data_IF_123661291667
#
_entry.id   IF_123661291667
#
_cell.length_a   1.000
_cell.length_b   1.000
_cell.length_c   1.000
_cell.angle_alpha   90.00
_cell.angle_beta   90.00
_cell.angle_gamma   90.00
#
_symmetry.space_group_name_H-M   'P 1'
#
loop_
_entity.id
_entity.type
_entity.pdbx_description
1 polymer ?
#
# COMPACT_ATOMS: atom_id res chain seq x y z
N UNK A 1 -1.05 -13.92 24.85
CA UNK A 1 -1.95 -12.74 24.64
C UNK A 1 -3.05 -13.03 25.46
N UNK A 2 -3.58 -12.61 26.36
CA UNK A 2 -4.61 -12.54 26.88
C UNK A 2 -5.42 -11.16 26.90
N UNK A 3 -6.76 -11.81 26.42
CA UNK A 3 -7.26 -10.30 26.17
C UNK A 3 -8.15 -9.30 27.34
N UNK A 4 -7.59 -8.01 27.19
CA UNK A 4 -9.03 -7.55 27.90
C UNK A 4 -9.97 -7.82 27.94
N UNK A 5 -10.97 -8.27 28.31
CA UNK A 5 -12.81 -8.45 27.92
C UNK A 5 -13.21 -7.26 27.15
N UNK A 6 -12.94 -5.93 27.66
CA UNK A 6 -13.21 -4.38 27.25
C UNK A 6 -12.82 -4.22 26.29
N UNK A 7 -11.66 -5.14 25.30
CA UNK A 7 -11.64 -4.55 24.11
C UNK A 7 -12.44 -5.22 22.90
N UNK A 8 -12.45 -3.77 22.24
CA UNK A 8 -13.39 -4.29 20.64
C UNK A 8 -12.25 -4.62 20.06
N UNK A 9 -12.85 -5.68 19.41
CA UNK A 9 -12.31 -6.46 18.04
C UNK A 9 -12.43 -4.64 16.78
N UNK A 10 -11.15 -4.42 16.84
CA UNK A 10 -11.19 -3.59 15.01
C UNK A 10 -10.98 -4.61 14.12
N UNK A 11 -10.09 -5.30 14.13
CA UNK A 11 -9.51 -6.18 12.97
C UNK A 11 -9.40 -7.46 13.46
N UNK A 12 -10.35 -8.72 12.54
CA UNK A 12 -9.74 -10.22 12.67
C UNK A 12 -8.26 -10.41 12.58
N UNK A 13 -8.50 -11.48 13.03
CA UNK A 13 -7.03 -12.16 12.63
C UNK A 13 -6.60 -12.28 10.78
N UNK A 14 -7.48 -12.91 10.09
CA UNK A 14 -7.22 -12.78 8.79
C UNK A 14 -6.89 -11.47 8.50
N UNK A 15 -7.97 -10.68 8.35
CA UNK A 15 -7.52 -8.58 8.23
C UNK A 15 -6.22 -8.54 8.49
N UNK A 16 -5.78 -8.61 9.61
CA UNK A 16 -4.41 -8.56 10.41
C UNK A 16 -3.12 -8.98 9.40
N UNK A 17 -3.57 -10.66 9.16
CA UNK A 17 -2.58 -11.36 8.32
C UNK A 17 -2.23 -11.35 6.90
N UNK A 18 -3.18 -10.60 6.29
CA UNK A 18 -3.32 -10.02 4.93
C UNK A 18 -2.45 -8.72 5.12
N UNK A 19 -2.68 -7.62 5.85
CA UNK A 19 -2.01 -6.64 5.51
C UNK A 19 -0.38 -6.76 6.09
N UNK A 20 -0.37 -7.93 7.12
CA UNK A 20 1.62 -7.75 7.32
C UNK A 20 1.65 -8.47 6.14
N UNK A 21 1.28 -9.58 5.00
CA UNK A 21 1.70 -9.68 3.66
C UNK A 21 1.94 -8.45 2.87
N UNK A 22 0.73 -7.61 2.85
CA UNK A 22 0.48 -5.99 2.36
C UNK A 22 2.07 -5.57 2.38
N UNK A 23 2.27 -5.66 3.54
CA UNK A 23 2.84 -4.47 4.66
C UNK A 23 4.31 -4.73 4.01
N UNK A 24 4.94 -6.07 4.31
CA UNK A 24 6.48 -7.00 4.10
C UNK A 24 6.25 -6.50 2.64
N UNK A 25 5.76 -7.05 1.81
CA UNK A 25 5.67 -7.13 0.52
C UNK A 25 5.95 -5.51 -0.19
N UNK A 26 5.22 -4.37 0.39
CA UNK A 26 6.11 -3.54 -0.09
C UNK A 26 7.32 -2.56 0.55
N UNK A 27 7.55 -3.32 1.47
CA UNK A 27 9.24 -2.86 1.95
C UNK A 27 10.05 -3.67 1.08
N UNK A 28 9.50 -4.66 0.71
CA UNK A 28 11.05 -5.61 -0.25
C UNK A 28 10.91 -4.67 -1.75
N UNK A 29 9.41 -4.24 -1.98
CA UNK A 29 9.03 -3.63 -3.69
C UNK A 29 9.79 -2.35 -3.26
N UNK A 30 9.26 -1.32 -2.19
CA UNK A 30 10.22 -0.53 -2.30
C UNK A 30 11.82 -0.19 -1.97
N UNK A 31 12.33 -1.03 -1.78
CA UNK A 31 13.74 -1.45 -1.35
C UNK A 31 14.91 -1.82 -2.72
N UNK A 32 13.92 -2.95 -3.47
CA UNK A 32 14.88 -3.25 -4.81
C UNK A 32 13.82 -2.57 -5.90
N UNK A 33 13.14 -1.73 -5.90
CA UNK A 33 12.75 -0.34 -6.77
C UNK A 33 13.95 0.23 -6.59
N UNK A 34 13.34 0.55 -5.27
CA UNK A 34 14.55 1.85 -5.21
C UNK A 34 16.21 1.45 -5.83
N UNK A 35 16.78 0.30 -5.79
CA UNK A 35 17.99 -0.36 -6.25
C UNK A 35 18.14 0.11 -7.56
N UNK A 36 16.99 -0.40 -8.58
CA UNK A 36 16.45 -0.49 -9.65
C UNK A 36 16.51 1.07 -10.07
N UNK A 37 15.98 1.86 -9.14
CA UNK A 37 15.70 3.44 -9.70
C UNK A 37 16.79 4.46 -9.86
N UNK A 38 18.02 4.08 -9.08
CA UNK A 38 18.52 4.87 -8.59
C UNK A 38 20.19 4.67 -8.59
N UNK A 39 21.64 4.59 -9.46
CA UNK A 39 22.48 3.92 -8.99
C UNK A 39 23.06 4.27 -7.45
N UNK A 40 23.10 5.08 -6.87
CA UNK A 40 23.27 5.29 -4.92
C UNK A 40 22.64 4.39 -4.47
N UNK A 41 21.59 4.25 -4.66
CA UNK A 41 20.64 2.79 -4.12
C UNK A 41 21.28 1.20 -4.11
N UNK A 42 22.06 1.06 -5.40
CA UNK A 42 22.37 0.31 -5.93
C UNK A 42 23.15 -1.33 -4.62
N UNK A 43 23.83 -0.81 -3.55
CA UNK A 43 23.84 -1.83 -2.57
C UNK A 43 22.59 -2.62 -1.92
N UNK A 44 21.70 -1.75 -2.00
CA UNK A 44 20.23 -2.41 -1.68
C UNK A 44 19.82 -3.99 -2.42
N UNK A 45 20.88 -3.86 -3.43
CA UNK A 45 20.42 -5.33 -4.68
C UNK A 45 21.02 -6.54 -3.22
N UNK A 46 21.62 -6.25 -2.88
CA UNK A 46 22.78 -7.22 -1.60
C UNK A 46 21.85 -7.99 -1.09
N UNK A 47 20.63 -7.32 -0.53
CA UNK A 47 19.39 -7.97 0.50
C UNK A 47 18.81 -9.01 -0.64
N UNK A 48 18.77 -9.23 -1.86
CA UNK A 48 17.85 -9.64 -2.53
C UNK A 48 18.83 -10.69 -3.08
N UNK A 49 20.29 -10.74 -2.98
CA UNK A 49 20.97 -11.67 -3.50
C UNK A 49 22.13 -11.72 -4.59
N UNK A 50 21.79 -9.85 -4.87
CA UNK A 50 22.17 -9.37 -5.94
C UNK A 50 21.62 -8.71 -7.11
N UNK A 51 22.13 -8.15 -8.44
CA UNK A 51 21.20 -7.45 -9.45
C UNK A 51 20.41 -8.24 -9.73
N UNK A 52 21.02 -10.19 -10.23
CA UNK A 52 19.96 -10.80 -10.90
C UNK A 52 19.23 -11.17 -10.01
N UNK A 53 19.25 -11.29 -9.16
CA UNK A 53 18.20 -12.22 -8.31
C UNK A 53 17.18 -10.53 -7.99
N UNK A 54 17.49 -9.60 -7.93
CA UNK A 54 16.61 -8.23 -7.66
C UNK A 54 15.75 -7.99 -8.41
N UNK A 55 16.56 -8.07 -9.81
CA UNK A 55 15.42 -7.62 -10.94
C UNK A 55 14.42 -9.13 -10.97
N UNK A 56 14.91 -10.59 -10.54
CA UNK A 56 13.56 -11.49 -10.79
C UNK A 56 12.68 -11.47 -9.99
N UNK A 57 13.33 -11.36 -8.80
CA UNK A 57 12.03 -11.67 -7.76
C UNK A 57 11.31 -10.25 -7.76
N UNK A 58 11.61 -9.21 -7.94
CA UNK A 58 10.72 -7.61 -7.90
C UNK A 58 9.45 -7.82 -8.11
N UNK A 59 9.23 -8.22 -9.65
CA UNK A 59 7.96 -8.45 -10.25
C UNK A 59 7.21 -9.35 -9.84
N UNK A 60 7.47 -10.76 -9.10
CA UNK A 60 6.91 -11.95 -8.34
C UNK A 60 6.59 -11.01 -7.16
N UNK A 61 6.95 -9.99 -6.07
CA UNK A 61 6.77 -10.18 -5.41
C UNK A 61 5.32 -8.80 -5.46
N UNK A 62 5.93 -8.10 -6.57
CA UNK A 62 4.90 -7.15 -7.08
C UNK A 62 3.04 -7.83 -7.62
N UNK A 63 3.23 -9.41 -7.80
CA UNK A 63 2.12 -9.87 -8.23
C UNK A 63 1.62 -10.50 -6.84
N UNK A 64 2.19 -10.31 -6.06
CA UNK A 64 1.78 -11.18 -4.56
C UNK A 64 1.08 -10.14 -3.89
N UNK A 65 2.14 -8.69 -3.63
CA UNK A 65 1.50 -7.68 -3.23
C UNK A 65 -0.17 -7.32 -4.39
N UNK A 66 -0.19 -7.19 -4.85
CA UNK A 66 -1.11 -6.47 -6.17
C UNK A 66 -2.42 -7.48 -5.38
N UNK A 67 -2.22 -8.58 -5.32
CA UNK A 67 -3.17 -9.65 -5.49
C UNK A 67 -3.59 -9.65 -3.90
N UNK A 68 -2.72 -9.39 -2.55
CA UNK A 68 -3.29 -9.44 -1.20
C UNK A 68 -3.68 -8.35 -1.06
N UNK A 69 -3.69 -7.16 -1.74
CA UNK A 69 -3.95 -5.60 -1.22
C UNK A 69 -5.43 -5.76 -2.23
N UNK A 70 -5.28 -6.40 -3.29
CA UNK A 70 -6.67 -6.51 -3.86
C UNK A 70 -7.91 -7.05 -2.83
N UNK A 71 -7.80 -7.96 -2.15
CA UNK A 71 -8.15 -8.59 -1.06
C UNK A 71 -8.49 -7.50 0.46
N UNK A 72 -7.46 -6.53 0.59
CA UNK A 72 -7.51 -5.91 1.14
C UNK A 72 -8.84 -4.35 0.99
N UNK A 73 -8.29 -4.05 -0.24
CA UNK A 73 -9.28 -3.30 -1.32
C UNK A 73 -10.67 -3.68 -1.31
N UNK A 74 -11.21 -5.11 -1.99
CA UNK A 74 -12.41 -5.59 -1.95
C UNK A 74 -13.30 -5.38 -0.32
N UNK A 75 -12.59 -5.61 0.37
CA UNK A 75 -12.90 -5.80 2.01
C UNK A 75 -13.67 -4.53 2.48
N UNK A 76 -12.53 -3.52 2.44
CA UNK A 76 -12.54 -2.51 2.75
C UNK A 76 -13.26 -0.98 2.44
N UNK A 77 -13.57 -1.41 0.81
CA UNK A 77 -13.48 -0.30 -0.15
C UNK A 77 -15.12 0.55 0.40
N UNK A 78 -15.64 0.41 0.91
CA UNK A 78 -17.19 0.57 1.40
C UNK A 78 -17.20 1.27 2.75
N UNK A 79 -16.09 1.01 3.55
CA UNK A 79 -15.70 1.34 4.54
C UNK A 79 -15.26 2.60 4.46
N UNK A 80 -14.30 2.80 3.22
CA UNK A 80 -13.53 3.81 2.78
C UNK A 80 -14.24 5.20 1.67
N UNK A 81 -15.43 4.69 1.36
CA UNK A 81 -16.43 5.78 0.76
C UNK A 81 -15.92 7.33 1.49
N UNK A 82 -15.86 7.82 0.22
CA UNK A 82 -15.70 9.88 0.94
C UNK A 82 -16.95 10.19 0.89
N UNK A 83 -17.15 11.30 2.04
CA UNK A 83 -18.32 11.69 2.39
C UNK A 83 -18.23 13.22 2.81
N UNK A 84 -19.00 13.81 2.55
CA UNK A 84 -18.89 15.49 3.23
C UNK A 84 -18.40 15.71 4.16
N UNK A 85 -18.33 15.16 5.25
CA UNK A 85 -17.74 15.11 6.15
C UNK A 85 -16.51 14.66 6.64
N UNK A 86 -15.83 13.89 5.54
CA UNK A 86 -14.05 13.42 5.41
C UNK A 86 -13.58 14.61 4.40
N UNK A 87 -14.30 14.97 3.65
CA UNK A 87 -13.92 16.51 3.09
C UNK A 87 -13.73 17.70 3.52
N UNK A 88 -14.40 17.56 4.70
CA UNK A 88 -14.45 18.68 5.89
C UNK A 88 -12.82 18.43 7.11
N UNK A 89 -13.01 17.21 7.54
CA UNK A 89 -12.05 16.47 8.43
C UNK A 89 -10.73 17.07 7.21
N UNK A 90 -10.51 16.67 6.13
CA UNK A 90 -9.10 16.98 5.26
C UNK A 90 -9.25 18.69 5.16
N UNK A 91 -10.17 19.24 4.99
CA UNK A 91 -9.88 20.94 5.49
C UNK A 91 -9.32 21.10 6.49
N UNK A 92 -9.40 20.38 7.59
CA UNK A 92 -9.18 20.88 8.95
C UNK A 92 -8.06 20.31 9.32
N UNK A 93 -7.19 19.25 8.49
CA UNK A 93 -6.00 18.41 8.63
C UNK A 93 -5.14 19.12 9.73
N UNK A 94 -4.77 20.42 9.56
CA UNK A 94 -4.09 21.13 10.30
C UNK A 94 -4.14 20.94 11.76
N UNK A 95 -5.66 21.25 12.56
CA UNK A 95 -6.32 21.04 13.71
C UNK A 95 -5.62 19.41 14.09
N UNK A 96 -5.47 18.85 13.27
CA UNK A 96 -5.47 16.98 14.01
C UNK A 96 -3.77 17.22 14.09
N UNK A 97 -2.96 17.76 13.19
CA UNK A 97 -1.58 17.89 13.16
C UNK A 97 -1.03 18.68 14.51
N UNK A 98 -1.87 19.19 15.20
CA UNK A 98 -1.41 20.03 15.77
C UNK A 98 -1.89 19.78 16.90
N UNK A 99 -2.74 18.82 17.58
CA UNK A 99 -3.06 17.83 18.14
C UNK A 99 -4.25 18.35 18.79
N UNK A 100 -5.20 19.31 18.48
CA UNK A 100 -6.61 19.16 18.46
C UNK A 100 -7.81 18.84 18.05
N UNK A 101 -7.97 17.41 18.57
CA UNK A 101 -8.95 16.28 17.86
C UNK A 101 -10.21 16.41 18.51
N UNK A 102 -10.45 17.78 19.32
CA UNK A 102 -11.84 17.76 19.80
C UNK A 102 -12.86 18.53 18.85
N UNK A 103 -11.90 19.22 18.04
CA UNK A 103 -13.02 20.27 17.36
C UNK A 103 -12.75 19.65 15.72
N UNK A 104 -12.72 18.55 15.61
CA UNK A 104 -12.57 17.52 14.21
C UNK A 104 -14.20 17.10 14.14
N UNK A 105 -14.49 17.05 12.74
CA UNK A 105 -15.66 16.18 12.49
C UNK A 105 -15.53 14.81 12.90
N UNK A 106 -17.25 14.09 13.23
CA UNK A 106 -17.40 13.26 13.76
C UNK A 106 -16.95 12.11 12.53
N UNK A 107 -15.93 11.11 13.33
CA UNK A 107 -15.31 10.39 12.68
C UNK A 107 -15.80 9.01 12.75
N UNK A 108 -16.41 7.73 11.52
CA UNK A 108 -16.55 6.64 11.41
C UNK A 108 -15.38 5.72 11.78
N UNK A 109 -15.57 4.49 11.42
CA UNK A 109 -14.66 3.52 11.21
C UNK A 109 -12.88 3.73 11.20
N UNK A 110 -12.65 4.91 9.93
CA UNK A 110 -11.97 5.21 9.14
C UNK A 110 -12.33 7.10 8.98
N UNK A 111 -10.83 8.09 9.37
CA UNK A 111 -11.06 9.31 9.12
C UNK A 111 -11.06 9.42 7.95
N UNK A 112 -11.32 10.91 7.20
CA UNK A 112 -10.49 11.50 5.72
C UNK A 112 -9.40 11.01 5.49
N UNK A 113 -8.59 11.48 6.47
CA UNK A 113 -6.78 10.93 6.27
C UNK A 113 -6.83 9.72 5.59
N UNK A 114 -7.40 8.81 6.63
CA UNK A 114 -7.06 6.76 6.32
C UNK A 114 -7.70 6.54 4.50
N UNK A 115 -9.03 7.46 4.95
CA UNK A 115 -9.89 6.97 3.49
C UNK A 115 -9.01 7.70 2.24
N UNK A 116 -8.42 8.91 2.37
CA UNK A 116 -7.54 9.82 0.76
C UNK A 116 -6.36 8.84 1.00
N UNK A 117 -5.56 8.37 1.96
CA UNK A 117 -5.04 7.24 1.60
C UNK A 117 -5.11 5.77 1.36
N UNK A 118 -6.23 5.14 1.83
CA UNK A 118 -6.93 4.17 1.09
C UNK A 118 -6.51 4.57 -0.21
N UNK A 119 -7.34 5.42 -0.62
CA UNK A 119 -7.46 5.94 -2.29
C UNK A 119 -6.35 5.58 -3.21
N UNK A 120 -5.68 6.54 -2.80
CA UNK A 120 -4.22 7.10 -2.83
C UNK A 120 -3.29 5.62 -3.16
N UNK A 121 -3.54 4.68 -2.42
CA UNK A 121 -2.75 3.17 -2.34
C UNK A 121 -3.60 2.21 -3.26
N UNK A 122 -4.73 2.39 -3.77
CA UNK A 122 -5.49 1.45 -4.35
C UNK A 122 -4.97 1.94 -5.79
N UNK A 123 -5.02 3.65 -6.04
CA UNK A 123 -4.52 3.92 -7.88
C UNK A 123 -3.81 3.54 -7.60
N UNK A 124 -2.07 4.11 -6.73
CA UNK A 124 -0.78 3.66 -7.23
C UNK A 124 -0.64 2.26 -7.16
N UNK A 125 -1.60 1.18 -6.51
CA UNK A 125 -0.98 -0.04 -6.57
C UNK A 125 -1.66 -0.54 -7.86
N UNK A 126 -2.40 0.08 -8.51
CA UNK A 126 -3.02 -0.09 -9.76
C UNK A 126 -2.22 0.36 -10.80
N UNK A 127 -2.02 1.70 -10.67
CA UNK A 127 -0.65 2.19 -12.22
C UNK A 127 0.66 1.32 -12.03
N UNK A 128 1.01 0.70 -10.46
CA UNK A 128 2.02 0.45 -10.76
C UNK A 128 2.03 -1.26 -11.54
N UNK A 129 1.31 -1.83 -11.26
CA UNK A 129 0.93 -3.26 -11.47
C UNK A 129 0.87 -3.25 -12.73
N UNK A 130 -0.02 -2.59 -13.82
CA UNK A 130 -0.39 -2.40 -15.13
C UNK A 130 0.90 -2.14 -15.69
N UNK A 131 1.50 -1.26 -15.38
CA UNK A 131 3.16 -0.50 -15.98
C UNK A 131 4.04 -1.52 -15.80
N UNK A 132 4.06 -2.69 -14.66
CA UNK A 132 4.85 -3.56 -14.85
C UNK A 132 4.94 -4.65 -15.59
N UNK A 133 3.76 -5.02 -16.11
CA UNK A 133 3.98 -6.00 -16.90
C UNK A 133 4.51 -5.40 -18.31
N UNK A 134 4.35 -4.54 -19.23
CA UNK A 134 4.73 -4.19 -20.26
C UNK A 134 6.40 -4.76 -19.90
N UNK A 135 6.75 -3.86 -18.86
CA UNK A 135 8.03 -4.27 -18.03
C UNK A 135 8.80 -5.50 -17.71
N UNK A 136 8.04 -6.32 -17.59
CA UNK A 136 8.45 -8.26 -17.53
C UNK A 136 8.63 -8.78 -18.15
N UNK A 137 10.19 -8.51 -19.33
CA UNK A 137 10.65 -8.92 -20.65
C UNK A 137 10.76 -10.00 -20.54
N UNK A 138 10.66 -10.95 -19.21
CA UNK A 138 10.97 -12.58 -19.38
C UNK A 138 9.97 -13.40 -19.14
N UNK A 139 8.74 -12.76 -19.62
CA UNK A 139 7.25 -13.21 -19.70
C UNK A 139 6.63 -12.70 -21.30
N UNK A 140 6.86 -11.15 -21.08
CA UNK A 140 6.17 -10.63 -22.11
C UNK A 140 7.18 -9.52 -23.11
N UNK A 141 6.79 -9.91 -24.17
CA UNK A 141 7.82 -9.40 -25.49
C UNK A 141 7.35 -8.53 -26.44
N UNK A 142 6.80 -6.95 -25.79
CA UNK A 142 6.34 -6.05 -26.32
C UNK A 142 7.16 -5.36 -27.03
N UNK A 143 6.36 -4.38 -28.08
CA UNK A 143 7.71 -3.84 -28.59
C UNK A 143 8.37 -2.16 -27.81
N UNK A 144 9.12 -2.35 -28.46
CA UNK A 144 10.47 -1.11 -27.45
C UNK A 144 9.34 0.09 -27.02
N UNK A 145 8.97 0.74 -28.42
CA UNK A 145 8.15 2.08 -28.54
C UNK A 145 6.75 2.11 -27.69
N UNK A 146 6.50 0.73 -27.06
CA UNK A 146 5.25 0.97 -25.78
C UNK A 146 5.49 0.73 -24.56
N UNK A 147 6.95 0.75 -24.68
CA UNK A 147 7.39 0.75 -22.92
C UNK A 147 8.07 2.16 -22.82
#
# INVERSE_FOLDING_TARGET
MIRDPKDLKRYTAHERANHWVVGMSFILLALSGLALFHPLFWPLTNLFGGGTWTRILHPFIGVLMAVSFLALYKRFKALNEMTPTDWEWVGRVKEMVDGDDHNMPEQGKYNGGQKLLFWTLAVCVLLLFVSGIPLWRAWFDFPVGLV
#
